data_IF_265050723717
#
_entry.id   IF_265050723717
#
_cell.length_a   1.000
_cell.length_b   1.000
_cell.length_c   1.000
_cell.angle_alpha   90.00
_cell.angle_beta   90.00
_cell.angle_gamma   90.00
#
_symmetry.space_group_name_H-M   'P 1'
#
loop_
_entity.id
_entity.type
_entity.pdbx_description
1 polymer ?
#
# COMPACT_ATOMS: atom_id res chain seq x y z
N UNK A 1 -0.37 3.08 -0.39
CA UNK A 1 0.44 3.81 -0.96
C UNK A 1 -0.79 5.09 -1.05
N UNK A 2 -0.78 6.47 -0.60
CA UNK A 2 -1.93 7.58 -0.93
C UNK A 2 -1.25 8.68 -2.00
N UNK A 3 -1.78 7.97 -2.92
CA UNK A 3 -1.81 8.32 -4.52
C UNK A 3 -2.79 9.61 -4.44
N UNK A 4 -1.98 10.61 -4.69
CA UNK A 4 -2.53 11.93 -4.74
C UNK A 4 -2.64 12.30 -6.27
N UNK A 5 -4.10 12.56 -6.68
CA UNK A 5 -3.90 13.64 -8.27
C UNK A 5 -3.61 14.39 -7.90
N UNK A 6 -2.42 14.97 -8.79
CA UNK A 6 -1.25 16.12 -9.39
C UNK A 6 -2.08 16.54 -10.30
N UNK A 7 -3.03 16.16 -11.50
CA UNK A 7 -3.24 16.76 -12.71
C UNK A 7 -4.01 15.70 -13.31
N UNK A 8 -5.07 16.33 -14.19
CA UNK A 8 -5.76 15.81 -15.35
C UNK A 8 -6.09 16.22 -16.10
N UNK A 9 -5.92 15.80 -17.39
CA UNK A 9 -5.98 16.08 -18.79
C UNK A 9 -6.45 14.89 -20.13
N UNK A 10 -7.57 16.04 -20.39
CA UNK A 10 -8.09 15.47 -21.72
C UNK A 10 -7.37 14.94 -23.02
N UNK A 11 -7.19 14.04 -23.41
CA UNK A 11 -6.75 13.28 -24.76
C UNK A 11 -7.64 14.29 -25.67
N UNK A 12 -6.22 14.43 -26.48
CA UNK A 12 -6.73 15.23 -27.62
C UNK A 12 -6.94 14.36 -29.11
N UNK A 13 -7.50 15.08 -29.94
CA UNK A 13 -8.34 14.00 -31.13
C UNK A 13 -6.71 13.19 -32.01
N UNK A 14 -5.77 13.48 -31.37
CA UNK A 14 -4.05 12.68 -32.23
C UNK A 14 -4.30 11.93 -31.26
N UNK A 15 -4.57 11.68 -30.16
CA UNK A 15 -4.65 10.74 -29.06
C UNK A 15 -3.20 10.97 -28.48
N UNK A 16 -3.01 12.23 -27.78
CA UNK A 16 -1.93 12.88 -27.20
C UNK A 16 -2.28 13.61 -25.97
N UNK A 17 -1.68 13.34 -25.03
CA UNK A 17 -1.52 14.08 -23.62
C UNK A 17 -0.34 14.52 -23.59
N UNK A 18 -0.11 15.94 -23.12
CA UNK A 18 0.78 16.64 -22.65
C UNK A 18 0.61 17.38 -21.15
N UNK A 19 1.38 16.17 -19.75
CA UNK A 19 1.39 16.68 -18.33
C UNK A 19 2.01 17.89 -18.25
N UNK A 20 1.99 19.30 -18.09
CA UNK A 20 3.07 20.24 -17.34
C UNK A 20 3.42 20.51 -16.18
N UNK A 21 2.59 19.62 -15.49
CA UNK A 21 2.96 19.82 -13.41
C UNK A 21 4.48 19.46 -13.42
N UNK A 22 4.80 20.79 -12.69
CA UNK A 22 5.90 20.52 -12.22
C UNK A 22 5.93 19.09 -10.92
N UNK A 23 7.18 18.25 -11.67
CA UNK A 23 7.21 16.94 -10.93
C UNK A 23 8.52 16.96 -9.66
N UNK A 24 8.70 16.19 -8.67
CA UNK A 24 10.02 16.00 -8.30
C UNK A 24 10.35 14.15 -8.79
N UNK A 25 11.97 14.27 -8.59
CA UNK A 25 12.52 13.33 -8.64
C UNK A 25 11.31 11.72 -7.77
N UNK A 26 11.32 10.51 -8.63
CA UNK A 26 10.38 9.69 -7.85
C UNK A 26 9.26 8.99 -8.91
N UNK A 27 8.58 8.23 -8.58
CA UNK A 27 7.34 6.89 -9.28
C UNK A 27 5.96 7.77 -9.06
N UNK A 28 5.63 7.98 -10.55
CA UNK A 28 4.05 8.38 -10.76
C UNK A 28 3.78 7.35 -11.60
N UNK A 29 2.55 7.97 -11.42
CA UNK A 29 1.40 6.43 -12.21
C UNK A 29 0.37 7.70 -13.25
N UNK A 30 0.26 7.14 -14.56
CA UNK A 30 -0.91 7.57 -15.27
C UNK A 30 -1.79 6.55 -15.17
N UNK A 31 -3.11 7.17 -14.69
CA UNK A 31 -4.39 6.52 -14.84
C UNK A 31 -5.61 6.45 -15.81
N UNK A 32 -6.14 6.10 -16.65
CA UNK A 32 -7.33 6.37 -18.01
C UNK A 32 -8.15 6.67 -16.97
N UNK A 33 -9.70 7.16 -17.17
CA UNK A 33 -10.77 7.34 -17.03
C UNK A 33 -11.75 5.46 -16.56
N UNK A 34 -10.95 4.87 -17.29
CA UNK A 34 -11.76 3.67 -17.10
C UNK A 34 -10.67 2.71 -16.33
N UNK A 35 -9.52 2.91 -15.24
CA UNK A 35 -8.80 2.71 -14.37
C UNK A 35 -7.65 1.73 -14.61
N UNK A 36 -6.81 1.94 -16.26
CA UNK A 36 -6.11 1.25 -16.68
C UNK A 36 -4.33 2.30 -15.95
N UNK A 37 -4.04 1.09 -15.28
CA UNK A 37 -2.74 2.71 -14.89
C UNK A 37 -1.43 2.20 -15.94
N UNK A 38 -0.53 3.26 -15.57
CA UNK A 38 1.01 2.87 -16.14
C UNK A 38 1.43 3.87 -15.41
N UNK A 39 2.87 3.08 -14.43
CA UNK A 39 4.12 3.56 -13.69
C UNK A 39 4.93 3.85 -14.81
N UNK A 40 5.30 4.93 -13.64
CA UNK A 40 6.53 5.85 -14.99
C UNK A 40 7.66 6.19 -13.55
N UNK A 41 8.88 6.65 -13.84
CA UNK A 41 9.62 7.08 -12.87
C UNK A 41 10.34 8.51 -14.03
N UNK A 42 10.45 9.51 -13.04
CA UNK A 42 10.57 10.94 -13.32
C UNK A 42 12.01 11.02 -12.27
N UNK A 43 13.46 11.45 -12.98
CA UNK A 43 14.69 12.17 -12.81
C UNK A 43 14.83 13.47 -12.82
N UNK A 44 13.83 14.34 -13.14
CA UNK A 44 13.65 16.05 -13.95
C UNK A 44 14.26 16.24 -15.33
N UNK A 45 13.87 14.87 -15.86
CA UNK A 45 13.90 14.94 -17.52
C UNK A 45 12.94 14.46 -18.26
N UNK A 46 12.05 15.51 -18.88
CA UNK A 46 11.03 15.37 -19.62
C UNK A 46 10.78 13.59 -20.02
N UNK A 47 9.44 13.18 -19.66
CA UNK A 47 9.16 11.66 -20.30
C UNK A 47 8.51 11.60 -21.48
N UNK A 48 8.64 11.34 -22.50
CA UNK A 48 8.19 11.12 -23.86
C UNK A 48 7.59 9.50 -23.70
N UNK A 49 6.77 9.22 -23.86
CA UNK A 49 6.47 7.71 -23.92
C UNK A 49 5.16 7.15 -25.22
N UNK A 50 4.94 6.10 -25.59
CA UNK A 50 4.20 5.83 -26.56
C UNK A 50 3.07 4.25 -25.52
N UNK A 51 2.06 4.34 -25.34
CA UNK A 51 1.24 3.30 -24.68
C UNK A 51 0.15 2.83 -26.29
N UNK A 52 0.69 1.92 -26.40
CA UNK A 52 -0.61 1.10 -28.20
C UNK A 52 -1.55 0.72 -26.65
N UNK A 53 -1.21 -0.04 -25.73
CA UNK A 53 -2.21 -0.85 -24.89
C UNK A 53 -2.04 -0.88 -23.30
N UNK A 54 -2.74 -0.07 -22.67
CA UNK A 54 -2.61 -0.08 -21.40
C UNK A 54 -2.67 -1.00 -20.31
N UNK A 55 -3.26 -2.36 -21.21
CA UNK A 55 -3.40 -3.63 -20.37
C UNK A 55 -2.08 -4.57 -20.80
N UNK A 56 -1.53 -4.05 -21.59
CA UNK A 56 -0.12 -4.66 -21.58
C UNK A 56 1.52 -4.26 -21.83
N UNK A 57 2.04 -4.25 -20.86
CA UNK A 57 2.82 -2.95 -20.61
C UNK A 57 4.15 -3.58 -21.96
N UNK A 58 4.20 -4.85 -22.43
CA UNK A 58 5.35 -4.89 -22.96
C UNK A 58 5.25 -4.01 -24.52
N UNK A 59 4.15 -3.51 -24.60
CA UNK A 59 3.26 -2.38 -26.06
C UNK A 59 3.84 -0.89 -25.48
N UNK A 60 4.38 -0.15 -24.15
CA UNK A 60 4.77 0.74 -23.42
C UNK A 60 6.62 0.81 -24.22
N UNK A 61 6.29 2.04 -25.44
CA UNK A 61 7.71 2.18 -25.57
C UNK A 61 8.04 3.81 -25.02
N UNK A 62 9.22 3.98 -24.36
CA UNK A 62 9.90 5.09 -23.60
C UNK A 62 10.90 5.86 -24.92
N UNK A 63 10.12 7.33 -25.21
CA UNK A 63 11.22 7.52 -26.55
C UNK A 63 12.81 8.19 -26.17
N UNK A 64 12.80 8.71 -24.80
CA UNK A 64 13.76 9.57 -24.57
C UNK A 64 14.25 9.27 -22.83
N UNK A 65 13.52 8.05 -22.93
CA UNK A 65 13.82 7.30 -21.03
C UNK A 65 14.45 6.58 -21.07
N UNK A 66 15.97 6.11 -20.89
CA UNK A 66 16.80 5.28 -20.57
C UNK A 66 16.42 4.62 -19.12
N UNK A 67 16.20 5.57 -17.90
CA UNK A 67 15.87 5.07 -17.05
C UNK A 67 14.27 4.27 -16.81
N UNK A 68 13.37 4.25 -17.72
CA UNK A 68 12.07 3.79 -17.60
C UNK A 68 12.18 3.01 -18.67
N UNK A 69 13.10 2.88 -19.37
CA UNK A 69 13.64 1.41 -21.01
C UNK A 69 14.21 0.67 -19.45
N UNK A 70 15.28 0.73 -18.77
CA UNK A 70 15.85 -0.02 -17.76
C UNK A 70 14.80 -0.87 -16.93
N UNK A 71 14.12 0.10 -16.25
CA UNK A 71 13.02 -0.54 -15.19
C UNK A 71 11.99 -1.14 -15.85
N UNK A 72 11.81 -0.71 -16.90
CA UNK A 72 10.50 -1.86 -17.23
C UNK A 72 11.13 -3.21 -18.27
N UNK A 73 12.49 -3.25 -18.69
CA UNK A 73 13.09 -4.06 -19.19
C UNK A 73 13.62 -5.39 -17.61
N UNK A 74 13.57 -4.62 -16.54
CA UNK A 74 14.17 -5.08 -15.41
C UNK A 74 12.96 -5.87 -15.22
N UNK A 75 11.53 -4.95 -14.79
CA UNK A 75 10.44 -5.42 -14.03
C UNK A 75 9.69 -6.96 -15.40
N UNK A 76 9.87 -7.04 -16.56
CA UNK A 76 9.39 -7.69 -17.77
C UNK A 76 10.52 -9.18 -16.68
N UNK A 77 11.68 -9.04 -17.06
CA UNK A 77 12.33 -10.11 -16.46
C UNK A 77 12.02 -10.65 -15.30
N UNK A 78 12.66 -9.81 -14.51
CA UNK A 78 11.81 -10.68 -12.80
C UNK A 78 10.76 -11.42 -13.15
N UNK A 79 9.64 -11.09 -13.93
CA UNK A 79 8.75 -11.74 -13.90
C UNK A 79 8.42 -12.68 -14.41
N UNK A 80 9.46 -12.93 -15.58
CA UNK A 80 9.41 -14.23 -16.17
C UNK A 80 10.57 -15.26 -15.70
N UNK A 81 11.33 -14.24 -14.42
CA UNK A 81 12.36 -15.47 -14.13
C UNK A 81 12.11 -16.10 -12.60
N UNK A 82 10.78 -15.33 -12.02
CA UNK A 82 9.69 -15.61 -10.72
C UNK A 82 9.33 -17.02 -11.59
N UNK A 83 8.59 -16.51 -12.60
CA UNK A 83 7.84 -17.57 -12.92
C UNK A 83 8.82 -19.21 -13.25
N UNK A 84 9.79 -18.94 -13.95
CA UNK A 84 10.66 -19.70 -14.44
C UNK A 84 11.29 -20.75 -13.64
N UNK A 85 11.11 -19.99 -12.02
CA UNK A 85 12.42 -20.59 -11.30
C UNK A 85 10.93 -20.91 -10.23
N UNK A 86 9.77 -20.70 -10.03
CA UNK A 86 8.33 -21.16 -9.21
C UNK A 86 8.23 -22.58 -9.76
N UNK A 87 8.13 -22.89 -11.52
CA UNK A 87 7.99 -23.97 -12.16
C UNK A 87 8.68 -25.45 -11.88
N UNK A 88 10.05 -24.37 -11.51
CA UNK A 88 11.51 -26.04 -11.15
C UNK A 88 11.38 -26.29 -9.58
N UNK A 89 11.44 -25.21 -8.86
CA UNK A 89 11.21 -25.44 -7.89
C UNK A 89 10.47 -26.73 -6.80
N UNK A 90 9.32 -26.81 -6.92
CA UNK A 90 8.76 -28.16 -6.65
C UNK A 90 9.67 -29.45 -7.04
N UNK A 91 10.00 -29.28 -8.62
CA UNK A 91 10.72 -30.76 -9.01
C UNK A 91 11.93 -30.87 -8.29
N UNK A 92 12.88 -29.73 -7.36
CA UNK A 92 14.15 -29.78 -6.84
C UNK A 92 13.51 -30.31 -5.51
N UNK A 93 12.70 -30.05 -5.18
CA UNK A 93 12.40 -30.64 -3.37
C UNK A 93 11.71 -32.06 -3.48
N UNK A 94 11.22 -32.44 -4.62
CA UNK A 94 10.17 -33.80 -4.91
C UNK A 94 11.10 -35.07 -5.61
N UNK A 95 11.80 -34.57 -6.40
CA UNK A 95 13.04 -35.87 -6.90
C UNK A 95 14.04 -36.37 -6.41
N UNK A 96 14.07 -37.38 -7.00
CA UNK A 96 15.55 -38.49 -6.15
C UNK A 96 17.05 -37.25 -6.24
N UNK A 97 17.78 -36.79 -5.65
CA UNK A 97 18.99 -35.99 -5.38
C UNK A 97 19.84 -36.82 -6.41
N UNK A 98 20.16 -37.96 -6.41
CA UNK A 98 20.73 -38.73 -7.50
C UNK A 98 20.64 -38.99 -8.91
N UNK A 99 19.25 -38.08 -9.54
CA UNK A 99 19.31 -38.63 -10.88
C UNK A 99 19.37 -37.77 -11.81
N UNK A 100 19.42 -37.61 -13.09
CA UNK A 100 20.01 -37.09 -13.89
C UNK A 100 19.13 -35.78 -14.19
N UNK A 101 17.76 -36.50 -14.24
CA UNK A 101 16.38 -35.34 -14.35
C UNK A 101 16.79 -33.75 -13.08
N UNK A 102 17.18 -34.70 -11.57
CA UNK A 102 17.37 -33.43 -10.35
C UNK A 102 18.75 -32.59 -10.82
N UNK A 103 19.39 -32.82 -11.23
CA UNK A 103 20.50 -32.47 -11.85
C UNK A 103 20.80 -31.64 -12.65
N UNK A 104 19.87 -31.91 -13.89
CA UNK A 104 19.88 -30.85 -14.96
C UNK A 104 18.90 -29.97 -14.46
N UNK A 105 17.74 -30.09 -13.77
CA UNK A 105 16.73 -29.05 -13.12
C UNK A 105 17.61 -28.32 -12.00
N UNK A 106 18.67 -28.49 -11.40
CA UNK A 106 19.31 -27.84 -10.78
C UNK A 106 20.25 -26.86 -11.19
N UNK A 107 20.85 -27.28 -12.61
CA UNK A 107 21.85 -26.89 -13.46
C UNK A 107 20.97 -25.40 -13.86
N UNK A 108 19.55 -26.02 -14.70
CA UNK A 108 18.76 -24.38 -15.14
C UNK A 108 18.36 -23.66 -14.10
N UNK A 109 17.83 -24.45 -12.76
CA UNK A 109 17.45 -22.80 -12.19
C UNK A 109 18.71 -22.63 -11.53
N UNK A 110 20.03 -22.96 -11.75
CA UNK A 110 20.74 -21.66 -11.34
C UNK A 110 21.79 -21.06 -12.29
N UNK A 111 21.32 -21.33 -13.94
CA UNK A 111 21.47 -20.22 -14.87
C UNK A 111 20.47 -19.50 -14.98
N UNK A 112 19.38 -19.86 -14.89
CA UNK A 112 18.06 -18.81 -14.69
C UNK A 112 18.38 -17.58 -13.28
N UNK A 113 18.83 -18.19 -12.12
CA UNK A 113 19.49 -16.86 -11.59
C UNK A 113 20.62 -15.80 -12.31
N UNK A 114 21.86 -16.97 -12.45
CA UNK A 114 22.62 -15.99 -13.05
C UNK A 114 22.58 -15.21 -14.06
N UNK A 115 21.58 -15.41 -15.29
CA UNK A 115 21.02 -14.60 -16.04
C UNK A 115 20.23 -13.51 -15.26
N UNK A 116 19.81 -13.79 -14.65
CA UNK A 116 18.93 -12.73 -14.00
C UNK A 116 20.17 -11.71 -13.10
N UNK A 117 21.30 -11.96 -12.37
CA UNK A 117 21.48 -11.27 -11.49
C UNK A 117 22.47 -10.78 -12.44
N UNK A 118 23.10 -11.60 -13.41
CA UNK A 118 24.54 -10.92 -14.54
C UNK A 118 23.46 -9.72 -15.50
N UNK A 119 22.20 -9.75 -15.79
CA UNK A 119 21.32 -8.46 -16.01
C UNK A 119 21.05 -7.55 -15.21
N UNK A 120 21.19 -7.57 -14.27
CA UNK A 120 20.29 -6.45 -13.33
C UNK A 120 21.46 -5.58 -12.85
N UNK A 121 23.10 -6.31 -13.15
CA UNK A 121 24.18 -6.06 -12.43
C UNK A 121 24.13 -5.16 -13.40
N UNK A 122 24.32 -5.21 -14.89
CA UNK A 122 24.35 -4.77 -16.09
C UNK A 122 23.67 -3.34 -15.58
N UNK A 123 22.52 -3.05 -14.98
CA UNK A 123 21.42 -1.81 -15.47
C UNK A 123 22.11 -1.09 -13.98
N UNK A 124 22.36 -1.88 -12.92
CA UNK A 124 23.11 -1.10 -11.62
C UNK A 124 24.28 -0.14 -11.74
N UNK A 125 24.97 -0.49 -12.60
CA UNK A 125 26.04 0.37 -12.90
C UNK A 125 25.45 1.35 -14.41
N UNK A 126 24.31 1.55 -14.46
CA UNK A 126 24.00 2.93 -15.12
C UNK A 126 24.27 4.05 -14.14
N UNK A 127 24.20 3.82 -12.46
CA UNK A 127 23.74 4.92 -11.46
C UNK A 127 23.28 6.03 -11.67
N UNK A 128 21.60 5.31 -11.92
CA UNK A 128 20.44 6.01 -12.31
C UNK A 128 19.51 5.69 -11.24
N UNK A 129 18.44 6.65 -11.16
CA UNK A 129 17.20 6.14 -10.06
C UNK A 129 16.67 5.03 -10.16
N UNK A 130 16.38 4.59 -11.41
CA UNK A 130 16.15 3.05 -11.40
C UNK A 130 17.01 2.08 -11.13
N UNK A 131 18.33 2.18 -11.67
CA UNK A 131 19.85 1.45 -10.84
C UNK A 131 19.69 1.12 -9.15
N UNK A 132 19.37 2.33 -8.44
CA UNK A 132 18.65 2.14 -7.22
C UNK A 132 17.72 1.35 -6.84
N UNK A 133 16.20 1.39 -7.39
CA UNK A 133 15.03 0.80 -7.45
C UNK A 133 15.33 -0.72 -7.46
N UNK A 134 16.31 -1.12 -8.85
CA UNK A 134 16.65 -2.31 -9.19
C UNK A 134 17.34 -3.63 -8.36
N UNK A 135 18.31 -2.08 -7.70
CA UNK A 135 19.32 -3.16 -6.20
C UNK A 135 18.37 -3.07 -5.44
N UNK A 136 17.74 -2.83 -4.57
CA UNK A 136 16.84 -2.78 -3.71
C UNK A 136 15.77 -3.84 -3.66
N UNK A 137 15.13 -3.84 -5.18
CA UNK A 137 13.53 -4.88 -5.26
C UNK A 137 14.08 -6.24 -6.16
N UNK A 138 15.53 -6.31 -6.79
CA UNK A 138 15.89 -7.95 -6.55
C UNK A 138 16.47 -8.22 -5.73
N UNK A 139 16.36 -9.83 -5.88
CA UNK A 139 15.45 -11.16 -4.99
C UNK A 139 17.70 -11.69 -5.27
N UNK A 140 17.77 -11.91 -4.53
CA UNK A 140 19.26 -12.80 -3.99
C UNK A 140 19.35 -14.39 -4.33
N UNK A 141 20.63 -14.78 -5.03
CA UNK A 141 20.15 -15.84 -5.64
C UNK A 141 19.98 -16.94 -4.24
N UNK A 142 19.32 -17.87 -4.37
CA UNK A 142 19.72 -19.01 -3.53
C UNK A 142 20.42 -19.71 -3.47
N UNK A 143 21.16 -20.01 -2.83
CA UNK A 143 22.38 -21.54 -2.87
C UNK A 143 21.94 -22.55 -2.72
N UNK A 144 21.00 -23.84 -3.78
CA UNK A 144 20.59 -24.82 -3.38
C UNK A 144 21.73 -25.65 -2.60
N UNK A 145 22.77 -25.86 -2.73
CA UNK A 145 23.47 -26.78 -1.33
C UNK A 145 23.18 -26.62 -0.51
N UNK A 146 22.77 -25.20 0.07
CA UNK A 146 22.11 -25.08 2.00
C UNK A 146 20.73 -25.57 2.02
N UNK A 147 20.66 -26.13 3.36
CA UNK A 147 19.18 -26.60 3.46
C UNK A 147 18.63 -25.26 3.74
N UNK A 148 16.85 -25.52 3.91
CA UNK A 148 16.19 -24.31 3.83
C UNK A 148 16.02 -23.52 5.02
N UNK A 149 16.11 -23.95 5.90
CA UNK A 149 16.36 -23.05 7.27
C UNK A 149 17.74 -21.86 6.98
N UNK A 150 18.76 -22.53 6.86
CA UNK A 150 20.28 -21.93 6.49
C UNK A 150 19.47 -20.53 4.98
N UNK A 151 19.25 -21.32 4.30
CA UNK A 151 19.03 -20.01 2.96
C UNK A 151 18.15 -19.35 3.44
N UNK A 152 16.78 -19.43 4.76
CA UNK A 152 16.11 -18.65 4.63
C UNK A 152 16.77 -17.50 6.28
N UNK A 153 17.37 -17.60 6.69
CA UNK A 153 18.26 -17.31 8.05
C UNK A 153 19.21 -16.37 6.99
N UNK A 154 19.95 -16.84 5.78
CA UNK A 154 20.70 -15.69 5.15
C UNK A 154 19.93 -14.34 4.30
N UNK A 155 19.56 -15.05 4.25
CA UNK A 155 18.06 -13.88 3.39
C UNK A 155 17.44 -13.07 4.77
N UNK A 156 16.95 -13.50 5.38
CA UNK A 156 16.20 -12.58 6.60
C UNK A 156 17.25 -11.72 6.71
N UNK A 157 18.87 -12.14 7.15
CA UNK A 157 19.87 -11.48 7.30
C UNK A 157 20.54 -10.04 6.53
N UNK A 158 20.45 -10.30 5.59
CA UNK A 158 20.97 -9.44 4.04
C UNK A 158 19.80 -9.20 3.64
N UNK A 159 18.86 -9.12 3.69
CA UNK A 159 17.11 -8.83 2.99
C UNK A 159 17.92 -7.07 2.81
N UNK A 160 18.01 -6.41 3.81
CA UNK A 160 17.84 -5.13 3.54
C UNK A 160 19.42 -4.47 3.59
N UNK A 161 20.40 -5.00 3.00
CA UNK A 161 21.59 -4.76 2.91
C UNK A 161 21.78 -3.52 1.81
N UNK A 162 20.85 -3.17 0.70
CA UNK A 162 21.06 -2.50 -0.47
C UNK A 162 19.79 -1.64 -0.02
N UNK A 163 19.39 -1.10 0.90
CA UNK A 163 18.45 -0.03 1.29
C UNK A 163 18.96 0.59 2.61
N UNK A 164 18.93 1.88 1.73
CA UNK A 164 19.68 3.40 2.62
C UNK A 164 18.31 3.74 3.30
N UNK A 165 18.07 3.83 4.59
CA UNK A 165 16.96 4.19 4.87
C UNK A 165 17.25 5.72 5.43
N UNK A 166 18.26 6.18 4.81
CA UNK A 166 18.60 7.86 5.04
C UNK A 166 17.72 8.71 3.16
N UNK A 167 17.64 7.89 2.63
CA UNK A 167 17.54 8.01 0.84
C UNK A 167 15.59 8.21 1.32
N UNK A 168 15.55 9.51 0.99
CA UNK A 168 14.01 9.84 1.17
C UNK A 168 13.48 10.01 -0.53
N UNK A 169 14.13 9.71 -1.02
CA UNK A 169 13.45 9.66 -2.74
C UNK A 169 12.77 8.20 -2.86
N UNK A 170 13.25 6.67 -1.90
CA UNK A 170 12.42 5.76 -1.57
C UNK A 170 11.03 5.78 -1.29
N UNK A 171 10.40 6.83 -0.58
CA UNK A 171 9.11 7.32 -0.28
C UNK A 171 8.34 7.57 -1.38
N UNK A 172 8.65 7.66 -2.30
CA UNK A 172 8.02 8.18 -3.73
C UNK A 172 7.68 6.78 -4.41
N UNK A 173 8.24 5.82 -3.91
CA UNK A 173 7.90 4.64 -4.76
C UNK A 173 7.44 3.65 -3.92
N UNK A 174 7.03 2.44 -4.37
CA UNK A 174 5.94 1.58 -4.12
C UNK A 174 7.52 0.55 -3.18
N UNK A 175 8.55 0.54 -4.01
CA UNK A 175 9.70 -0.11 -3.89
C UNK A 175 10.23 -0.83 -2.56
N UNK A 176 10.08 0.33 -1.59
CA UNK A 176 10.80 0.19 -0.41
C UNK A 176 9.31 -0.79 0.78
N UNK A 177 8.19 -0.02 0.29
CA UNK A 177 6.70 -0.91 0.81
C UNK A 177 6.70 -2.32 0.71
N UNK A 178 6.57 -2.52 -0.68
CA UNK A 178 7.07 -3.94 -0.91
C UNK A 178 7.73 -4.66 -0.87
N UNK A 179 9.18 -4.19 -0.34
CA UNK A 179 10.42 -4.78 0.15
C UNK A 179 10.01 -5.17 1.61
N UNK A 180 9.46 -4.22 2.59
CA UNK A 180 8.83 -4.86 4.05
C UNK A 180 8.19 -5.18 3.82
N UNK A 181 6.85 -5.29 2.85
CA UNK A 181 5.94 -6.80 2.93
C UNK A 181 6.53 -7.82 2.57
N UNK A 182 7.52 -8.03 2.03
CA UNK A 182 8.13 -9.53 1.55
C UNK A 182 8.73 -9.86 2.69
N UNK A 183 9.75 -8.76 3.19
CA UNK A 183 10.31 -9.25 4.85
C UNK A 183 9.42 -9.66 5.86
N UNK A 184 8.47 -8.86 6.16
CA UNK A 184 7.41 -9.36 6.98
C UNK A 184 6.56 -10.63 7.10
N UNK A 185 6.90 -11.16 5.13
CA UNK A 185 5.78 -12.18 4.91
C UNK A 185 6.87 -13.34 4.86
N UNK A 186 8.54 -13.01 4.96
CA UNK A 186 9.63 -14.30 5.30
C UNK A 186 9.39 -14.39 6.33
N UNK A 187 9.12 -13.90 7.86
CA UNK A 187 9.02 -14.11 9.00
C UNK A 187 8.19 -14.82 9.22
N UNK A 188 6.94 -15.13 8.31
CA UNK A 188 6.17 -16.11 8.48
C UNK A 188 6.30 -17.82 8.20
N UNK A 189 6.12 -18.67 8.73
CA UNK A 189 6.27 -20.13 8.51
C UNK A 189 4.33 -20.82 8.53
N UNK A 190 4.31 -21.50 7.31
CA UNK A 190 2.91 -22.49 7.49
C UNK A 190 3.00 -23.19 8.75
N UNK A 191 3.63 -23.45 9.32
CA UNK A 191 3.49 -24.23 10.73
C UNK A 191 3.53 -23.76 11.92
N UNK A 192 3.43 -22.23 12.12
CA UNK A 192 2.79 -21.22 13.04
C UNK A 192 1.61 -20.98 13.55
N UNK A 193 1.40 -21.26 14.81
CA UNK A 193 0.10 -20.80 15.43
C UNK A 193 -0.15 -19.39 15.32
N UNK A 194 -1.52 -19.09 15.54
CA UNK A 194 -1.60 -17.55 15.21
C UNK A 194 -0.91 -16.43 16.48
N UNK A 195 -0.69 -16.98 17.26
CA UNK A 195 0.16 -16.00 18.53
C UNK A 195 1.44 -16.14 18.00
N UNK A 196 2.43 -17.00 17.58
CA UNK A 196 3.37 -17.08 16.60
C UNK A 196 3.87 -16.55 15.62
N UNK A 197 2.78 -16.25 14.37
CA UNK A 197 1.99 -15.56 13.38
C UNK A 197 2.56 -13.76 13.92
N UNK A 198 1.90 -13.56 15.32
CA UNK A 198 1.71 -12.63 15.75
C UNK A 198 2.94 -11.48 16.22
N UNK A 199 3.40 -12.90 16.89
CA UNK A 199 5.02 -12.79 17.77
C UNK A 199 6.15 -12.70 15.88
N UNK A 200 5.97 -13.34 15.30
CA UNK A 200 6.69 -12.95 14.02
C UNK A 200 6.64 -11.45 13.21
N UNK A 201 5.48 -11.19 13.50
CA UNK A 201 5.24 -10.15 12.77
C UNK A 201 5.42 -8.88 13.76
N UNK A 202 5.38 -9.15 15.12
CA UNK A 202 6.12 -7.60 16.08
C UNK A 202 7.42 -7.63 15.96
N UNK A 203 8.50 -8.86 15.61
CA UNK A 203 9.55 -8.88 15.53
C UNK A 203 9.88 -8.76 13.84
N UNK A 204 9.34 -8.80 12.94
CA UNK A 204 9.71 -7.60 11.47
C UNK A 204 9.34 -6.78 11.57
N UNK A 205 8.41 -6.27 12.49
CA UNK A 205 7.84 -4.62 12.48
C UNK A 205 9.38 -3.66 13.22
N UNK A 206 9.73 -4.09 14.45
CA UNK A 206 10.42 -4.18 15.59
C UNK A 206 12.49 -4.12 14.85
N UNK A 207 12.32 -4.48 13.76
CA UNK A 207 13.69 -4.61 12.79
C UNK A 207 13.53 -3.64 11.54
N UNK A 208 12.28 -3.54 11.19
CA UNK A 208 11.94 -2.32 10.15
C UNK A 208 12.27 -0.94 10.79
N UNK A 209 11.60 -0.54 12.21
CA UNK A 209 11.41 0.45 11.77
C UNK A 209 12.88 1.00 12.93
N UNK A 210 13.77 -0.14 13.63
CA UNK A 210 14.91 0.42 14.10
C UNK A 210 15.95 0.63 13.18
N UNK A 211 15.81 0.26 12.02
CA UNK A 211 16.75 0.76 10.60
C UNK A 211 15.81 2.18 10.39
N UNK A 212 14.98 2.47 10.20
CA UNK A 212 14.51 3.93 10.02
C UNK A 212 14.99 5.07 10.69
N UNK A 213 15.37 4.34 12.07
CA UNK A 213 15.54 5.52 13.54
C UNK A 213 16.76 6.84 12.63
N UNK A 214 17.45 6.19 11.75
CA UNK A 214 18.43 7.21 11.19
C UNK A 214 17.65 8.56 10.86
N UNK A 215 16.22 8.54 10.47
CA UNK A 215 16.24 9.55 9.77
C UNK A 215 14.32 9.69 9.86
N UNK A 216 13.88 10.78 10.70
CA UNK A 216 12.63 11.06 10.91
C UNK A 216 11.29 10.66 10.24
N UNK A 217 11.98 11.40 8.73
CA UNK A 217 10.57 11.53 7.93
C UNK A 217 10.37 10.23 7.04
N UNK A 218 11.53 8.91 6.69
CA UNK A 218 11.61 7.52 6.70
C UNK A 218 10.85 6.56 7.86
N UNK A 219 11.16 6.80 9.06
CA UNK A 219 10.34 6.56 10.16
C UNK A 219 8.80 6.30 10.50
N UNK A 220 8.51 8.12 10.10
CA UNK A 220 7.28 8.56 10.18
C UNK A 220 6.40 7.51 9.03
N UNK A 221 6.64 7.93 7.91
CA UNK A 221 5.90 7.38 6.86
C UNK A 221 6.01 5.73 7.04
N UNK A 222 7.09 5.22 7.69
CA UNK A 222 6.72 3.59 7.39
C UNK A 222 5.82 3.40 8.34
N UNK A 223 6.45 3.35 9.83
CA UNK A 223 5.61 3.64 11.01
C UNK A 223 3.92 3.30 10.69
N UNK A 224 3.49 4.96 9.93
CA UNK A 224 1.92 5.02 9.58
C UNK A 224 1.72 3.86 8.56
N UNK A 225 2.33 3.85 7.31
CA UNK A 225 2.53 2.27 6.63
C UNK A 225 1.65 1.34 7.28
N UNK A 226 2.53 0.90 8.23
CA UNK A 226 2.52 -0.48 8.56
C UNK A 226 1.25 -0.50 9.76
N UNK A 227 1.14 0.62 10.37
CA UNK A 227 0.08 0.53 11.35
C UNK A 227 -1.10 0.85 10.38
N UNK A 228 -1.22 1.31 9.92
CA UNK A 228 -2.55 1.38 9.08
C UNK A 228 -2.69 0.33 8.37
N UNK A 229 -1.83 -0.48 7.78
CA UNK A 229 -2.25 -1.95 7.06
C UNK A 229 -2.36 -3.46 8.06
N UNK A 230 -1.54 -2.48 9.45
CA UNK A 230 -2.49 -4.12 10.35
C UNK A 230 -3.24 -4.11 10.42
N UNK A 231 -4.52 -2.39 10.73
CA UNK A 231 -5.25 -1.85 11.54
C UNK A 231 -6.16 -2.64 10.08
N UNK A 232 -6.55 -2.37 8.71
CA UNK A 232 -7.00 -2.37 8.07
C UNK A 232 -7.32 -4.02 8.15
N UNK A 233 -6.45 -4.57 7.94
CA UNK A 233 -6.09 -6.34 8.06
C UNK A 233 -6.51 -7.00 9.23
N UNK A 234 -6.88 -6.21 10.62
CA UNK A 234 -7.55 -6.83 11.40
C UNK A 234 -6.14 -7.39 12.36
N UNK A 235 -5.00 -6.94 12.20
CA UNK A 235 -3.81 -7.06 13.31
C UNK A 235 -3.89 -6.92 14.78
N UNK A 236 -4.82 -6.62 15.31
CA UNK A 236 -5.00 -5.75 16.64
C UNK A 236 -3.98 -5.83 17.33
N UNK A 237 -3.40 -7.21 17.67
CA UNK A 237 -2.50 -7.17 18.29
C UNK A 237 -1.04 -6.70 18.05
N UNK A 238 -0.35 -6.51 17.00
CA UNK A 238 0.46 -6.02 16.36
C UNK A 238 0.76 -4.03 16.52
N UNK A 239 -0.87 -3.71 16.07
CA UNK A 239 -1.13 -2.65 16.06
C UNK A 239 -1.24 -2.00 17.73
N UNK A 240 -1.87 -2.73 18.52
CA UNK A 240 -1.52 -2.71 20.26
C UNK A 240 0.06 -2.30 20.43
N UNK A 241 0.85 -3.49 20.10
CA UNK A 241 2.11 -3.19 20.19
C UNK A 241 2.76 -1.62 19.40
N UNK A 242 2.41 -1.35 18.44
CA UNK A 242 3.17 -0.69 17.93
C UNK A 242 2.31 0.91 18.32
N UNK A 243 1.69 0.91 19.09
CA UNK A 243 1.34 2.19 19.93
C UNK A 243 1.39 2.00 21.95
N UNK A 244 2.63 1.34 21.52
CA UNK A 244 3.30 1.29 23.02
C UNK A 244 4.23 1.56 22.84
N UNK A 245 5.25 1.67 21.37
CA UNK A 245 6.78 1.33 21.23
C UNK A 245 6.99 3.41 21.77
N UNK A 246 7.76 3.53 22.80
CA UNK A 246 8.24 4.86 23.40
C UNK A 246 9.21 5.00 21.88
N UNK A 247 8.60 6.14 21.16
CA UNK A 247 8.66 6.77 19.83
C UNK A 247 10.00 7.88 20.13
N UNK A 248 9.91 8.22 21.52
CA UNK A 248 10.98 9.74 21.80
C UNK A 248 12.69 9.39 22.16
N UNK A 249 12.83 7.96 22.52
CA UNK A 249 13.77 7.11 22.83
C UNK A 249 14.85 6.72 21.59
N UNK A 250 14.16 6.46 20.85
CA UNK A 250 15.06 5.88 19.80
C UNK A 250 15.29 6.49 18.28
N UNK A 251 14.26 7.83 18.62
CA UNK A 251 14.44 8.59 17.04
C UNK A 251 14.74 10.15 17.70
N UNK A 252 15.66 10.69 16.69
CA UNK A 252 16.06 11.82 17.79
C UNK A 252 14.63 13.24 16.52
N UNK A 253 13.96 13.36 17.28
CA UNK A 253 12.66 14.03 17.06
C UNK A 253 12.37 15.43 18.01
N UNK A 254 11.88 16.45 17.14
CA UNK A 254 11.65 17.83 17.99
C UNK A 254 9.81 17.52 18.51
N UNK A 255 9.59 18.47 19.03
CA UNK A 255 8.27 18.04 20.06
C UNK A 255 7.21 18.25 18.79
N UNK A 256 7.25 18.85 17.93
CA UNK A 256 6.14 18.82 17.05
C UNK A 256 6.18 17.65 15.91
N UNK A 257 7.27 16.56 15.99
CA UNK A 257 7.34 15.49 15.16
C UNK A 257 7.00 14.43 15.88
N UNK A 258 7.42 14.15 17.48
CA UNK A 258 6.59 13.37 18.70
C UNK A 258 5.19 13.55 18.21
N UNK A 259 4.55 15.06 18.25
CA UNK A 259 3.12 14.84 18.29
C UNK A 259 2.40 14.87 17.01
N UNK A 260 3.10 14.71 15.71
CA UNK A 260 2.90 13.80 15.06
C UNK A 260 2.54 12.53 15.09
N UNK A 261 3.95 11.98 15.16
CA UNK A 261 3.01 9.91 15.68
C UNK A 261 2.42 9.67 16.51
N UNK A 262 2.35 10.50 17.94
CA UNK A 262 1.07 10.56 18.44
C UNK A 262 -0.29 10.47 17.96
N UNK A 263 -0.51 11.71 17.26
CA UNK A 263 -1.22 11.65 16.48
C UNK A 263 -2.10 10.49 15.70
N UNK A 264 -1.04 9.75 14.69
CA UNK A 264 -1.08 8.63 14.54
C UNK A 264 -1.31 7.68 14.79
N UNK A 265 -0.65 7.57 15.90
CA UNK A 265 -1.02 6.54 17.29
C UNK A 265 -2.22 6.71 17.54
N UNK A 266 -3.02 7.67 18.21
CA UNK A 266 -4.18 8.11 18.41
C UNK A 266 -5.45 8.02 17.51
N UNK A 267 -5.36 8.26 16.30
CA UNK A 267 -6.27 7.73 15.17
C UNK A 267 -6.36 6.25 15.05
N UNK A 268 -5.38 5.62 14.68
CA UNK A 268 -5.15 4.24 14.49
C UNK A 268 -6.25 3.10 15.97
N UNK A 269 -6.04 3.44 17.53
CA UNK A 269 -6.20 3.57 18.32
C UNK A 269 -7.53 3.47 18.13
N UNK A 270 -8.17 4.61 17.53
CA UNK A 270 -9.61 4.88 17.97
C UNK A 270 -10.73 3.83 17.48
N UNK A 271 -10.46 4.01 15.98
CA UNK A 271 -10.98 2.77 14.70
C UNK A 271 -10.91 1.73 15.09
N UNK A 272 -10.36 0.71 16.45
CA UNK A 272 -10.46 -0.36 17.06
C UNK A 272 -11.32 -1.07 17.18
N UNK A 273 -12.04 -2.24 16.84
CA UNK A 273 -13.35 -3.13 17.17
C UNK A 273 -13.07 -2.95 18.75
N UNK A 274 -14.57 -2.71 19.74
CA UNK A 274 -14.52 -2.46 21.09
C UNK A 274 -13.94 -1.00 21.31
N UNK A 275 -13.52 -0.07 20.53
CA UNK A 275 -12.99 1.26 21.00
C UNK A 275 -14.25 1.82 21.55
N UNK A 276 -14.13 3.22 21.89
CA UNK A 276 -15.39 4.06 22.22
C UNK A 276 -15.29 4.95 21.00
N UNK A 277 -16.24 4.93 20.19
CA UNK A 277 -16.44 5.68 18.65
C UNK A 277 -16.49 7.22 19.28
N UNK A 278 -15.69 8.09 18.44
CA UNK A 278 -15.29 9.45 18.45
C UNK A 278 -17.16 10.13 18.18
N UNK A 279 -17.32 10.86 19.52
CA UNK A 279 -18.76 11.42 19.43
C UNK A 279 -18.71 12.57 18.22
N UNK A 280 -20.33 12.21 17.49
CA UNK A 280 -20.44 13.44 15.97
C UNK A 280 -21.55 14.05 17.31
N UNK A 281 -21.65 15.27 17.44
CA UNK A 281 -22.60 16.34 17.63
C UNK A 281 -22.42 17.28 17.05
N UNK A 282 -23.39 18.85 17.22
CA UNK A 282 -23.52 19.82 16.55
C UNK A 282 -25.63 19.69 15.94
N UNK A 283 -25.63 20.75 14.88
CA UNK A 283 -26.40 20.67 13.98
C UNK A 283 -26.93 19.93 12.62
N UNK A 284 -27.90 18.87 12.88
CA UNK A 284 -28.18 18.26 11.97
C UNK A 284 -28.58 18.76 10.37
N UNK A 285 -28.44 18.82 9.22
CA UNK A 285 -28.73 19.12 8.07
C UNK A 285 -30.72 20.04 8.11
N UNK A 286 -31.28 19.11 9.11
CA UNK A 286 -32.77 19.81 9.17
C UNK A 286 -32.74 21.04 10.59
N UNK A 287 -31.53 21.11 10.77
CA UNK A 287 -31.37 22.22 12.32
C UNK A 287 -32.12 21.49 14.01
N UNK A 288 -31.77 20.44 13.79
CA UNK A 288 -31.93 19.66 14.87
C UNK A 288 -30.50 19.63 15.75
N UNK A 289 -30.49 20.40 16.83
CA UNK A 289 -29.28 19.59 17.91
C UNK A 289 -28.99 18.25 17.63
N UNK A 290 -27.58 17.82 18.09
CA UNK A 290 -27.47 15.98 18.15
C UNK A 290 -26.51 16.17 18.76
N UNK A 291 -26.03 14.81 19.72
CA UNK A 291 -25.42 14.14 20.10
C UNK A 291 -25.34 12.54 19.69
N UNK A 292 -24.27 12.37 18.90
CA UNK A 292 -24.40 10.57 18.87
C UNK A 292 -24.58 9.59 20.12
N UNK A 293 -23.81 10.20 21.30
CA UNK A 293 -23.80 9.77 22.67
C UNK A 293 -25.63 9.42 23.25
N UNK A 294 -26.18 10.69 22.90
CA UNK A 294 -27.51 10.76 23.83
C UNK A 294 -28.63 9.71 22.91
N UNK A 295 -28.22 8.48 21.66
CA UNK A 295 -28.79 7.69 20.89
C UNK A 295 -29.17 6.94 21.73
N UNK A 296 -30.60 6.54 22.48
CA UNK A 296 -30.92 5.31 22.88
C UNK A 296 -31.42 4.43 22.41
N UNK A 297 -30.49 3.70 21.34
CA UNK A 297 -30.75 2.39 20.70
C UNK A 297 -29.39 1.92 20.79
N UNK A 298 -29.81 0.09 20.30
CA UNK A 298 -28.65 -0.59 21.05
C UNK A 298 -27.34 -0.64 20.29
N UNK A 299 -27.80 -0.45 18.66
CA UNK A 299 -26.57 -0.36 17.87
C UNK A 299 -26.95 1.56 17.07
N UNK A 300 -25.67 2.48 16.34
CA UNK A 300 -25.69 3.16 15.62
C UNK A 300 -24.54 3.02 14.63
N UNK A 301 -25.45 3.03 13.18
CA UNK A 301 -24.54 2.81 12.39
C UNK A 301 -24.48 4.27 11.61
N UNK A 302 -23.08 4.46 12.21
CA UNK A 302 -22.13 5.70 10.96
C UNK A 302 -22.31 5.53 9.64
N UNK A 303 -22.65 6.42 8.85
CA UNK A 303 -22.60 6.25 7.40
C UNK A 303 -22.33 7.69 6.98
N UNK A 304 -20.57 7.17 6.07
CA UNK A 304 -20.13 8.06 5.85
C UNK A 304 -20.22 7.97 3.99
N UNK A 305 -20.83 9.14 3.41
CA UNK A 305 -21.48 9.13 2.21
C UNK A 305 -21.43 10.52 1.05
N UNK A 306 -21.31 10.37 0.37
CA UNK A 306 -21.58 11.63 -0.83
C UNK A 306 -22.63 11.50 -1.91
N UNK A 307 -23.25 12.78 -2.00
CA UNK A 307 -24.36 12.93 -2.94
C UNK A 307 -23.70 12.43 -4.12
N UNK A 308 -22.57 12.96 -4.62
CA UNK A 308 -22.20 12.40 -6.52
C UNK A 308 -21.42 11.30 -6.05
N UNK A 309 -21.62 10.47 -5.16
CA UNK A 309 -21.50 8.97 -5.76
C UNK A 309 -22.47 8.06 -5.42
N UNK A 310 -22.68 6.91 -6.91
CA UNK A 310 -24.09 6.55 -7.49
C UNK A 310 -24.21 5.61 -6.65
N UNK A 311 -23.27 4.54 -5.87
CA UNK A 311 -23.46 3.58 -5.10
C UNK A 311 -23.65 4.11 -3.78
N UNK A 312 -23.08 5.24 -2.97
CA UNK A 312 -23.77 5.73 -1.70
C UNK A 312 -25.24 5.90 -2.18
N UNK A 313 -25.79 6.39 -2.63
CA UNK A 313 -27.53 6.82 -2.55
C UNK A 313 -28.11 5.48 -2.90
N UNK A 314 -27.84 4.55 -3.59
CA UNK A 314 -27.97 3.27 -3.68
C UNK A 314 -28.24 2.36 -1.98
N UNK A 315 -26.90 2.33 -1.55
CA UNK A 315 -26.97 2.01 -0.53
C UNK A 315 -27.49 2.68 0.45
N UNK A 316 -27.66 3.99 0.82
CA UNK A 316 -28.62 4.51 1.53
C UNK A 316 -30.32 3.87 1.38
N UNK A 317 -30.55 3.34 0.14
CA UNK A 317 -32.11 2.34 0.30
C UNK A 317 -31.84 1.33 1.02
N UNK A 318 -30.78 0.79 0.57
CA UNK A 318 -30.71 -0.52 1.40
C UNK A 318 -30.78 -0.03 3.19
N UNK A 319 -29.64 0.81 3.74
CA UNK A 319 -29.70 1.18 4.90
C UNK A 319 -31.57 1.36 5.50
N UNK A 320 -32.27 2.17 4.86
CA UNK A 320 -33.68 2.54 5.00
C UNK A 320 -34.25 1.30 5.54
N UNK A 321 -34.43 0.42 4.53
CA UNK A 321 -34.92 -0.75 4.63
C UNK A 321 -35.06 -2.21 5.80
N UNK A 322 -33.71 -2.38 5.71
CA UNK A 322 -32.78 -2.55 6.63
C UNK A 322 -32.97 -1.81 8.51
N UNK A 323 -33.23 -0.64 8.74
CA UNK A 323 -33.50 0.23 9.69
C UNK A 323 -35.28 0.05 9.77
N UNK A 324 -36.04 0.37 8.81
CA UNK A 324 -37.56 -0.62 8.94
C UNK A 324 -37.50 -1.70 9.34
N UNK A 325 -36.61 -2.47 9.33
CA UNK A 325 -37.19 -3.77 9.83
C UNK A 325 -36.45 -4.41 10.84
N UNK A 326 -35.38 -3.17 11.47
CA UNK A 326 -35.03 -3.30 12.63
C UNK A 326 -34.81 -2.24 13.65
N UNK A 327 -35.41 -1.88 14.63
CA UNK A 327 -35.91 -0.93 15.46
C UNK A 327 -34.99 -1.01 16.93
N UNK A 328 -33.82 -1.68 16.58
CA UNK A 328 -32.92 -1.17 17.83
C UNK A 328 -31.79 -0.78 17.07
N UNK A 329 -31.35 -0.43 16.04
CA UNK A 329 -30.39 0.44 15.05
C UNK A 329 -31.15 1.64 15.34
N UNK A 330 -30.08 2.82 14.66
CA UNK A 330 -30.09 4.39 14.57
C UNK A 330 -29.34 4.67 13.41
N UNK A 331 -29.52 5.21 12.67
CA UNK A 331 -28.16 5.77 11.52
C UNK A 331 -27.89 7.27 12.04
N UNK A 332 -27.05 7.52 11.58
CA UNK A 332 -25.65 8.77 11.47
C UNK A 332 -25.43 8.70 10.25
N UNK A 333 -25.90 9.62 9.31
CA UNK A 333 -25.49 9.92 8.12
C UNK A 333 -24.56 10.73 7.90
N UNK A 334 -23.33 10.98 7.67
CA UNK A 334 -22.67 12.45 7.40
C UNK A 334 -22.25 12.06 5.59
N UNK A 335 -22.49 13.30 5.20
CA UNK A 335 -22.18 13.61 3.98
C UNK A 335 -21.14 14.31 4.12
N UNK A 336 -20.08 13.93 3.36
CA UNK A 336 -18.39 14.24 2.95
C UNK A 336 -18.34 15.15 1.79
N UNK A 337 -19.34 15.66 1.01
CA UNK A 337 -19.53 16.20 -0.23
C UNK A 337 -20.73 16.40 -0.98
N UNK A 338 -21.39 17.50 -1.58
CA UNK A 338 -22.67 17.79 -1.94
C UNK A 338 -23.54 18.61 -1.95
N UNK A 339 -23.93 19.34 -2.79
CA UNK A 339 -24.90 20.06 -2.84
C UNK A 339 -26.06 19.78 -1.38
N UNK A 340 -25.87 20.72 -0.54
CA UNK A 340 -27.32 20.08 0.75
C UNK A 340 -28.90 20.28 0.26
N UNK A 341 -29.00 21.32 -0.52
CA UNK A 341 -30.39 21.27 -1.21
C UNK A 341 -30.68 19.66 -1.89
N UNK A 342 -29.92 19.10 -3.10
CA UNK A 342 -30.09 17.96 -3.17
C UNK A 342 -30.35 17.10 -2.22
N UNK A 343 -29.03 16.64 -0.68
CA UNK A 343 -29.18 16.03 0.18
C UNK A 343 -30.99 15.93 0.43
N UNK A 344 -30.90 17.16 1.34
CA UNK A 344 -31.95 17.27 1.90
C UNK A 344 -33.16 16.82 0.79
N UNK A 345 -33.52 17.05 -0.41
CA UNK A 345 -34.23 16.33 -0.93
C UNK A 345 -34.64 14.85 -1.31
N UNK A 346 -33.14 14.25 -1.29
CA UNK A 346 -32.91 12.87 -1.17
C UNK A 346 -33.34 12.09 -0.12
N UNK A 347 -33.09 12.91 1.21
CA UNK A 347 -33.47 12.35 2.52
C UNK A 347 -34.89 12.41 2.41
N UNK A 348 -35.41 13.18 2.41
CA UNK A 348 -37.19 13.74 2.35
C UNK A 348 -37.76 12.84 1.36
N UNK A 349 -37.44 12.47 0.32
CA UNK A 349 -38.01 11.54 -0.94
C UNK A 349 -37.59 10.50 -0.37
N UNK A 350 -36.94 9.84 0.07
CA UNK A 350 -36.60 8.34 0.00
C UNK A 350 -37.73 8.00 1.91
N UNK A 351 -37.75 9.23 2.50
CA UNK A 351 -38.12 9.04 3.79
C UNK A 351 -37.16 7.95 4.83
N UNK A 352 -36.08 8.37 4.88
CA UNK A 352 -35.10 7.74 5.70
C UNK A 352 -35.09 8.33 6.67
N UNK A 353 -35.43 7.70 7.80
CA UNK A 353 -34.81 7.83 9.41
C UNK A 353 -33.49 7.98 9.78
N UNK A 354 -33.41 8.88 10.71
CA UNK A 354 -31.82 9.11 10.86
C UNK A 354 -31.48 10.60 11.43
N UNK A 355 -30.54 10.81 11.74
CA UNK A 355 -29.47 11.94 11.81
C UNK A 355 -28.68 12.26 10.92
N UNK A 356 -28.47 13.89 9.94
CA UNK A 356 -28.20 13.60 8.61
C UNK A 356 -27.17 15.12 9.28
N UNK A 357 -25.92 14.56 8.24
CA UNK A 357 -25.35 15.69 8.81
C UNK A 357 -24.40 16.12 6.94
N UNK A 358 -23.71 17.14 7.33
CA UNK A 358 -23.09 17.88 5.94
C UNK A 358 -22.17 18.31 6.49
N UNK A 359 -20.78 18.37 5.80
CA UNK A 359 -19.14 18.50 6.41
C UNK A 359 -19.10 19.88 5.86
N UNK A 360 -19.83 20.70 5.16
CA UNK A 360 -19.67 22.10 4.66
C UNK A 360 -18.64 21.68 3.58
N UNK A 361 -18.34 21.20 3.09
CA UNK A 361 -17.63 21.47 1.56
C UNK A 361 -18.85 20.87 0.33
N UNK A 362 -18.23 21.81 -0.46
CA UNK A 362 -19.71 22.20 -1.83
C UNK A 362 -18.51 21.43 -2.83
#
# INVERSE_FOLDING_TARGET
LYMKQLDSVMMTQDKRVDFNTPLKSGMYQIETEYGATLDFLYDDSPVKLIVKDFYDLTSVEFINSQLNTDWYAYQSLKEQTLESLALLKPLLRGYNTESDFYNDTKKEYQSIQDKFISFTDSLILNDNFASKLIKIDRFDPINLEDDIEKQRKDLIANFFNDVDFNDLSLITTDVLTVKILDFLTLQQTSDQNHDQQIMSLILGVDNVLSRCTVNYEMYRFIFQYLIEGFNELGYEDVVDYMTRIPYSEEIDCNENQYNELLSIVEFNSRVRLGSVAKNISGTTIFNKEFDMYSIDKEFTIVYFWSYTCNHCRDNIKYLKKFLDDNDNFSLVAVSVKGDLKKIKNLVKKEKIDGYFYHDGLE
#
